data_IF_546364494974
#
_entry.id   IF_546364494974
#
_cell.length_a   1.000
_cell.length_b   1.000
_cell.length_c   1.000
_cell.angle_alpha   90.00
_cell.angle_beta   90.00
_cell.angle_gamma   90.00
#
_symmetry.space_group_name_H-M   'P 1'
#
loop_
_entity.id
_entity.type
_entity.pdbx_description
1 polymer ?
#
# COMPACT_ATOMS: atom_id res chain seq x y z
N UNK A 1 -4.83 37.00 -6.30
CA UNK A 1 -4.27 36.90 -8.14
C UNK A 1 -2.73 36.24 -7.87
N UNK A 2 -2.08 35.00 -8.72
CA UNK A 2 -1.06 34.88 -9.41
C UNK A 2 -1.01 34.44 -11.11
N UNK A 3 -0.61 35.02 -11.79
CA UNK A 3 -0.42 35.14 -12.92
C UNK A 3 -0.64 33.55 -13.60
N UNK A 4 -1.68 33.58 -14.60
CA UNK A 4 -1.82 32.49 -15.88
C UNK A 4 -1.22 32.33 -16.88
N UNK A 5 -0.49 31.26 -16.46
CA UNK A 5 0.19 30.19 -17.31
C UNK A 5 -0.93 29.42 -18.40
N UNK A 6 -1.22 30.21 -19.58
CA UNK A 6 -1.92 29.10 -20.32
C UNK A 6 -1.51 27.70 -20.59
N UNK A 7 -1.92 26.55 -20.23
CA UNK A 7 -1.47 25.22 -20.16
C UNK A 7 -2.05 24.37 -21.49
N UNK A 8 -1.24 23.91 -22.29
CA UNK A 8 -2.23 22.85 -23.29
C UNK A 8 -2.89 22.14 -22.44
N UNK A 9 -4.38 22.12 -23.38
CA UNK A 9 -5.47 20.85 -23.38
C UNK A 9 -4.37 19.14 -23.40
N UNK A 10 -4.50 18.65 -22.31
CA UNK A 10 -4.14 17.41 -21.95
C UNK A 10 -2.85 17.06 -20.45
N UNK A 11 -2.53 17.90 -20.32
CA UNK A 11 -1.53 17.65 -19.12
C UNK A 11 -2.28 18.25 -17.46
N UNK A 12 -2.47 16.63 -16.48
CA UNK A 12 -3.75 17.09 -15.54
C UNK A 12 -2.77 17.66 -14.80
N UNK A 13 -3.56 18.42 -13.89
CA UNK A 13 -2.76 19.09 -12.65
C UNK A 13 -2.07 18.27 -11.55
N UNK A 14 -1.06 18.21 -11.78
CA UNK A 14 -0.24 17.02 -10.66
C UNK A 14 0.11 17.50 -9.48
N UNK A 15 -0.75 18.45 -8.68
CA UNK A 15 -0.41 19.08 -7.24
C UNK A 15 0.91 19.43 -7.00
N UNK A 16 0.65 21.09 -7.91
CA UNK A 16 2.00 22.01 -8.32
C UNK A 16 2.12 23.15 -7.17
N UNK A 17 1.23 23.10 -6.32
CA UNK A 17 0.52 24.07 -5.41
C UNK A 17 1.61 23.55 -3.88
N UNK A 18 1.89 24.26 -3.00
CA UNK A 18 2.64 23.91 -1.87
C UNK A 18 1.05 23.69 -1.01
N UNK A 19 -0.10 24.32 -1.33
CA UNK A 19 -1.37 23.80 -0.04
C UNK A 19 -1.21 22.61 -0.94
N UNK A 20 -1.88 22.16 -2.11
CA UNK A 20 -2.21 20.85 -2.52
C UNK A 20 -1.35 19.41 -1.85
N UNK A 21 0.06 19.85 -1.62
CA UNK A 21 1.42 19.06 -1.17
C UNK A 21 1.04 18.78 -0.02
N UNK A 22 0.62 19.61 0.53
CA UNK A 22 0.55 19.63 2.28
C UNK A 22 -0.94 18.66 2.50
N UNK A 23 -2.15 18.79 2.02
CA UNK A 23 -3.11 18.36 2.01
C UNK A 23 -2.56 16.58 1.57
N UNK A 24 -2.13 16.51 0.69
CA UNK A 24 -1.60 15.07 -0.10
C UNK A 24 -0.91 14.13 1.41
N UNK A 25 0.15 15.29 2.13
CA UNK A 25 1.38 14.90 2.82
C UNK A 25 -0.03 14.63 4.29
N UNK A 26 -0.57 15.44 4.60
CA UNK A 26 -1.56 15.17 5.43
C UNK A 26 -2.80 13.74 5.62
N UNK A 27 -2.99 13.67 4.40
CA UNK A 27 -4.07 12.16 3.86
C UNK A 27 -3.25 10.99 3.84
N UNK A 28 -1.87 11.20 3.50
CA UNK A 28 -0.93 9.93 3.19
C UNK A 28 -1.20 9.15 3.95
N UNK A 29 -0.56 9.36 5.54
CA UNK A 29 -0.91 8.32 6.29
C UNK A 29 -2.18 7.31 6.39
N UNK A 30 -2.98 8.09 6.35
CA UNK A 30 -4.65 7.00 6.69
C UNK A 30 -4.68 6.31 5.01
N UNK A 31 -4.19 6.92 3.56
CA UNK A 31 -4.18 5.70 2.45
C UNK A 31 -3.25 4.90 2.87
N UNK A 32 -2.15 5.31 3.85
CA UNK A 32 -1.06 4.09 3.76
C UNK A 32 -1.64 2.91 4.15
N UNK A 33 -2.35 3.18 5.46
CA UNK A 33 -2.89 2.61 6.61
C UNK A 33 -3.73 1.40 5.90
N UNK A 34 -4.70 1.91 4.72
CA UNK A 34 -5.39 1.31 4.32
C UNK A 34 -5.12 0.18 3.35
N UNK A 35 -3.98 1.03 2.83
CA UNK A 35 -3.14 -0.33 1.87
C UNK A 35 -2.47 -1.10 2.23
N UNK A 36 -1.74 -0.69 3.01
CA UNK A 36 -0.67 -1.63 3.68
C UNK A 36 -1.53 -2.78 4.96
N UNK A 37 -2.80 -2.46 5.90
CA UNK A 37 -3.26 -3.22 6.56
C UNK A 37 -4.25 -4.19 6.11
N UNK A 38 -4.97 -3.15 5.13
CA UNK A 38 -6.89 -4.40 4.99
C UNK A 38 -6.83 -3.99 3.48
N UNK A 39 -6.19 -3.49 2.39
CA UNK A 39 -6.01 -4.05 1.05
C UNK A 39 -5.06 -4.93 0.88
N UNK A 40 -6.21 -6.64 0.50
CA UNK A 40 -6.03 -7.42 0.00
C UNK A 40 -5.01 -7.26 -1.53
N UNK A 41 -3.83 -7.77 -1.77
CA UNK A 41 -3.33 -7.40 -3.31
C UNK A 41 -3.11 -9.25 -3.82
N UNK A 42 -2.55 -9.12 -5.09
CA UNK A 42 -1.96 -10.33 -5.85
C UNK A 42 -0.85 -10.33 -6.12
N UNK A 43 0.33 -11.08 -6.20
CA UNK A 43 1.42 -10.71 -6.90
C UNK A 43 1.51 -12.17 -8.00
N UNK A 44 2.02 -12.29 -8.83
CA UNK A 44 2.65 -13.54 -9.59
C UNK A 44 3.45 -14.20 -9.06
N UNK A 45 3.52 -15.19 -8.77
CA UNK A 45 3.94 -16.26 -8.42
C UNK A 45 5.14 -17.41 -9.77
N UNK A 46 4.31 -16.75 -10.53
CA UNK A 46 4.92 -17.74 -11.28
C UNK A 46 4.05 -17.93 -13.32
N UNK A 47 4.38 -18.72 -13.91
CA UNK A 47 4.11 -18.74 -15.60
C UNK A 47 3.72 -20.66 -14.99
N UNK A 48 2.15 -20.63 -16.21
CA UNK A 48 1.86 -21.70 -16.74
C UNK A 48 2.03 -21.78 -18.04
N UNK A 49 2.52 -22.71 -18.62
CA UNK A 49 1.70 -23.03 -19.80
C UNK A 49 1.20 -24.46 -19.85
N UNK A 50 -0.04 -24.48 -20.92
CA UNK A 50 -0.80 -25.83 -20.66
C UNK A 50 -0.16 -26.73 -21.73
N UNK A 51 0.34 -28.28 -21.45
CA UNK A 51 0.99 -29.21 -22.12
C UNK A 51 -0.07 -29.76 -23.14
N UNK A 52 -1.15 -28.66 -23.15
CA UNK A 52 -1.98 -29.27 -24.53
C UNK A 52 -2.34 -28.19 -25.08
N UNK A 53 -1.62 -26.95 -25.34
CA UNK A 53 -1.35 -25.67 -25.96
C UNK A 53 0.02 -25.85 -27.16
N UNK A 54 -0.48 -26.20 -28.30
CA UNK A 54 0.41 -26.25 -29.37
C UNK A 54 1.26 -24.77 -29.34
N UNK A 55 0.19 -23.81 -29.18
CA UNK A 55 0.79 -22.52 -29.08
C UNK A 55 1.95 -21.90 -28.22
N UNK A 56 1.94 -23.09 -27.57
CA UNK A 56 2.75 -22.41 -26.49
C UNK A 56 2.69 -21.70 -25.18
N UNK A 57 1.27 -20.83 -25.23
CA UNK A 57 1.32 -19.37 -24.29
C UNK A 57 1.54 -19.78 -22.60
N UNK A 58 2.05 -18.89 -22.45
CA UNK A 58 2.83 -18.57 -21.02
C UNK A 58 1.56 -17.54 -19.74
N UNK A 59 0.86 -18.37 -19.45
CA UNK A 59 -0.75 -17.35 -18.30
C UNK A 59 0.56 -16.86 -17.06
N UNK A 60 0.44 -16.27 -16.78
CA UNK A 60 0.69 -15.79 -15.48
C UNK A 60 0.19 -16.35 -14.21
N UNK A 61 0.66 -17.22 -13.29
CA UNK A 61 -0.07 -17.46 -12.18
C UNK A 61 -0.07 -16.41 -11.12
N UNK A 62 -1.11 -16.08 -10.22
CA UNK A 62 -1.01 -15.10 -9.05
C UNK A 62 -1.21 -16.04 -7.76
N UNK A 63 -0.77 -15.64 -6.63
CA UNK A 63 -0.92 -15.85 -5.47
C UNK A 63 -2.70 -16.26 -5.07
N UNK A 64 -3.02 -16.19 -3.99
CA UNK A 64 -4.44 -16.11 -2.93
C UNK A 64 -4.30 -14.52 -2.47
N UNK A 65 -5.03 -13.70 -2.54
CA UNK A 65 -4.97 -12.28 -2.37
C UNK A 65 -4.36 -12.29 -0.46
N UNK A 66 -3.47 -11.32 -0.21
CA UNK A 66 -3.11 -11.27 1.05
C UNK A 66 -2.61 -9.99 1.19
N UNK A 67 -2.95 -9.21 2.49
CA UNK A 67 -2.59 -7.46 3.10
C UNK A 67 -0.87 -7.75 2.69
N UNK A 68 -0.43 -5.99 2.35
CA UNK A 68 0.97 -6.56 2.66
C UNK A 68 1.66 -6.77 4.17
N UNK A 69 0.72 -6.24 5.38
CA UNK A 69 0.78 -6.75 6.73
C UNK A 69 1.04 -8.41 7.08
N UNK A 70 0.29 -8.91 6.21
CA UNK A 70 0.23 -10.47 6.77
C UNK A 70 1.17 -11.08 5.56
N UNK A 71 1.85 -10.19 4.34
CA UNK A 71 2.59 -11.18 4.25
C UNK A 71 4.01 -10.31 4.79
N UNK A 72 4.13 -9.64 5.24
CA UNK A 72 5.17 -9.34 6.14
C UNK A 72 5.40 -10.07 7.34
N UNK A 73 4.50 -10.57 7.71
CA UNK A 73 4.58 -11.40 8.96
C UNK A 73 4.77 -12.98 8.39
N UNK A 74 4.55 -13.16 7.44
CA UNK A 74 4.67 -14.63 6.15
C UNK A 74 6.36 -14.88 6.08
N UNK A 75 6.68 -13.39 5.95
CA UNK A 75 8.10 -13.75 5.61
C UNK A 75 9.42 -13.60 6.26
N UNK A 76 8.97 -13.97 7.63
CA UNK A 76 9.33 -14.00 8.93
C UNK A 76 10.66 -13.10 8.96
N UNK A 77 10.76 -12.20 8.40
CA UNK A 77 12.19 -11.37 8.58
C UNK A 77 12.26 -10.81 10.55
N UNK A 78 10.77 -10.36 10.26
CA UNK A 78 10.71 -9.38 12.23
C UNK A 78 10.66 -10.12 13.40
N UNK A 79 11.12 -9.75 13.80
CA UNK A 79 11.35 -10.00 15.75
C UNK A 79 9.74 -10.20 16.36
N UNK A 80 10.32 -10.91 17.56
CA UNK A 80 8.89 -10.87 17.98
C UNK A 80 8.27 -9.75 18.37
N UNK A 81 9.57 -8.75 18.60
CA UNK A 81 9.26 -7.45 19.22
C UNK A 81 8.27 -6.49 18.42
N UNK A 82 8.57 -6.55 16.83
CA UNK A 82 8.42 -5.69 16.44
C UNK A 82 6.84 -6.37 15.62
N UNK A 83 6.98 -8.01 15.24
CA UNK A 83 5.32 -8.69 15.59
C UNK A 83 4.41 -7.69 16.27
N UNK A 84 4.97 -7.93 17.34
CA UNK A 84 3.59 -7.50 18.75
C UNK A 84 2.92 -5.95 18.70
N UNK A 85 4.45 -5.24 18.23
CA UNK A 85 4.22 -3.78 17.72
C UNK A 85 3.12 -3.35 16.98
N UNK A 86 3.30 -3.78 15.61
CA UNK A 86 2.73 -4.16 14.10
C UNK A 86 0.87 -4.57 14.76
N UNK A 87 1.49 -5.80 15.44
CA UNK A 87 -0.15 -5.68 15.54
C UNK A 87 -0.79 -4.85 16.76
N UNK A 88 -0.20 -4.18 17.50
CA UNK A 88 -0.84 -3.05 18.48
C UNK A 88 -0.86 -1.57 17.85
N UNK A 89 -0.74 -1.42 16.78
CA UNK A 89 -0.76 -0.71 15.90
C UNK A 89 -1.80 -1.00 14.62
N UNK A 90 -1.69 -2.22 13.96
CA UNK A 90 -3.25 -2.77 13.54
C UNK A 90 -4.60 -2.67 14.03
N UNK A 91 -4.53 -2.61 15.47
CA UNK A 91 -5.95 -2.88 16.48
C UNK A 91 -5.90 -1.55 16.75
N UNK A 92 -5.30 -0.18 16.90
CA UNK A 92 -5.04 0.73 17.29
C UNK A 92 -6.27 1.82 15.96
N UNK A 93 -5.74 0.61 14.59
CA UNK A 93 -6.60 1.55 13.65
C UNK A 93 -7.78 0.74 13.02
N UNK A 94 -8.46 0.12 14.09
CA UNK A 94 -9.76 -0.29 14.23
C UNK A 94 -11.09 1.12 14.72
N UNK A 95 -11.33 1.60 14.35
CA UNK A 95 -12.46 2.49 14.35
C UNK A 95 -13.14 2.44 15.64
N UNK A 96 -13.68 0.76 15.67
CA UNK A 96 -14.13 0.62 17.14
C UNK A 96 -13.56 0.47 18.36
N UNK A 97 -12.15 0.63 18.44
CA UNK A 97 -11.29 0.54 19.46
C UNK A 97 -10.80 2.28 19.55
N UNK A 98 -11.98 2.95 20.41
CA UNK A 98 -12.08 3.82 21.07
C UNK A 98 -11.08 4.28 22.18
N UNK A 99 -9.91 4.47 22.27
CA UNK A 99 -9.07 4.73 23.15
C UNK A 99 -7.67 5.33 22.73
N UNK A 100 -7.72 6.21 22.58
CA UNK A 100 -6.05 6.85 22.61
C UNK A 100 -5.25 7.02 21.11
N UNK A 101 -4.91 8.37 20.88
CA UNK A 101 -3.97 8.68 20.15
C UNK A 101 -2.80 7.65 19.49
N UNK A 102 -2.97 7.24 17.77
CA UNK A 102 -1.77 6.14 17.64
C UNK A 102 -1.07 6.99 16.57
N UNK A 103 0.22 6.89 16.99
CA UNK A 103 1.12 7.30 16.51
C UNK A 103 2.02 6.29 15.50
N UNK A 104 2.25 6.57 14.22
CA UNK A 104 2.63 5.41 13.26
C UNK A 104 4.03 5.80 13.62
N UNK A 105 4.62 3.72 13.58
CA UNK A 105 5.80 4.68 14.00
C UNK A 105 6.79 4.67 12.62
N UNK A 106 7.37 5.82 12.70
CA UNK A 106 8.40 6.01 11.51
C UNK A 106 9.22 5.23 11.04
N UNK A 107 9.42 4.11 11.58
CA UNK A 107 10.61 3.36 11.35
C UNK A 107 10.42 2.14 10.49
N UNK A 108 8.82 2.42 9.83
CA UNK A 108 8.31 1.23 9.31
C UNK A 108 7.85 1.56 7.69
N UNK A 109 8.90 1.77 6.62
CA UNK A 109 8.49 1.79 5.56
C UNK A 109 7.77 0.80 4.86
N UNK A 110 6.04 0.46 4.51
CA UNK A 110 5.57 -0.48 4.86
C UNK A 110 5.03 0.01 3.07
N UNK A 111 6.04 0.08 2.41
CA UNK A 111 5.58 0.05 0.66
C UNK A 111 6.20 -1.10 0.14
N UNK A 112 5.80 -1.68 -0.33
CA UNK A 112 5.94 -3.12 -0.99
C UNK A 112 5.25 -3.69 -2.42
N UNK A 113 5.73 -3.05 -3.68
CA UNK A 113 6.10 -4.05 -4.81
C UNK A 113 5.75 -5.50 -4.74
#
# INVERSE_FOLDING_TARGET
>A
MPEGRVRPIGEPDRYDTPTELTVLNELWPSVNDRLNFYMPTKKPIGWSSDPSDPSGRCKRVYDTPKTPYHRLLDSRILSRAQQRELAAYKASLDPLFSGGTCVFPRSLKMIQW
#
